data_IF_461102340236
#
_entry.id   IF_461102340236
#
_cell.length_a   1.000
_cell.length_b   1.000
_cell.length_c   1.000
_cell.angle_alpha   90.00
_cell.angle_beta   90.00
_cell.angle_gamma   90.00
#
_symmetry.space_group_name_H-M   'P 1'
#
loop_
_entity.id
_entity.type
_entity.pdbx_description
1 polymer ?
#
# COMPACT_ATOMS: atom_id res chain seq x y z
N UNK A 1 -0.78 -9.53 28.89
CA UNK A 1 0.73 -8.91 29.07
C UNK A 1 0.73 -7.50 28.21
N UNK A 2 0.33 -7.07 28.21
CA UNK A 2 -0.04 -5.41 27.95
C UNK A 2 0.58 -5.12 26.65
N UNK A 3 -0.29 -4.86 25.44
CA UNK A 3 0.46 -3.96 23.94
C UNK A 3 1.12 -3.31 24.13
N UNK A 4 2.50 -3.07 24.01
CA UNK A 4 3.14 -1.84 24.26
C UNK A 4 3.05 -1.31 22.81
N UNK A 5 2.86 0.07 22.75
CA UNK A 5 2.94 0.73 21.65
C UNK A 5 3.50 2.14 21.84
N UNK A 6 4.37 2.10 20.40
CA UNK A 6 5.84 3.16 21.02
C UNK A 6 5.75 4.04 19.45
N UNK A 7 5.19 5.19 19.36
CA UNK A 7 5.38 5.86 18.53
C UNK A 7 3.85 6.33 17.67
N UNK A 8 3.77 7.37 16.57
CA UNK A 8 2.71 7.89 16.17
C UNK A 8 2.45 7.76 14.34
N UNK A 9 1.49 7.17 14.00
CA UNK A 9 1.74 6.78 12.86
C UNK A 9 2.21 5.82 11.88
N UNK A 10 4.01 6.16 12.50
CA UNK A 10 4.82 5.54 12.17
C UNK A 10 5.39 4.43 13.69
N UNK A 11 4.89 3.37 13.70
CA UNK A 11 5.53 2.53 15.17
C UNK A 11 6.84 1.91 15.36
N UNK A 12 7.51 1.29 16.35
CA UNK A 12 8.40 0.61 16.27
C UNK A 12 7.72 -0.85 15.90
N UNK A 13 8.72 -2.11 15.36
CA UNK A 13 8.09 -3.33 14.79
C UNK A 13 7.23 -4.04 16.04
N UNK A 14 8.01 -3.77 17.34
CA UNK A 14 7.43 -4.34 18.31
C UNK A 14 6.51 -4.09 19.48
N UNK A 15 5.71 -2.95 18.41
CA UNK A 15 4.43 -2.13 19.07
C UNK A 15 2.86 -3.12 18.43
N UNK A 16 2.34 -3.42 19.58
CA UNK A 16 1.01 -4.25 19.20
C UNK A 16 0.34 -3.63 18.32
N UNK A 17 0.02 -4.50 16.83
CA UNK A 17 -0.32 -4.18 16.06
C UNK A 17 -1.57 -3.99 15.97
N UNK A 18 -2.94 -4.35 16.80
CA UNK A 18 -4.30 -4.02 17.08
C UNK A 18 -4.41 -3.23 17.65
N UNK A 19 -3.59 -2.57 18.69
CA UNK A 19 -3.65 -1.49 19.42
C UNK A 19 -3.72 0.27 18.36
N UNK A 20 -2.25 -0.72 18.59
CA UNK A 20 -1.73 0.68 17.09
C UNK A 20 -2.68 0.76 15.60
N UNK A 21 -3.70 0.03 15.61
CA UNK A 21 -3.92 0.36 14.17
C UNK A 21 -5.65 1.05 14.80
N UNK A 22 -6.28 0.71 16.36
CA UNK A 22 -6.92 1.88 16.83
C UNK A 22 -6.77 2.46 16.86
N UNK A 23 -4.86 2.89 17.78
CA UNK A 23 -4.81 4.25 17.75
C UNK A 23 -4.71 5.13 16.57
N UNK A 24 -4.00 4.40 15.62
CA UNK A 24 -3.91 4.91 14.40
C UNK A 24 -5.20 5.43 13.24
N UNK A 25 -6.54 4.83 14.19
CA UNK A 25 -7.96 5.53 13.14
C UNK A 25 -8.03 3.99 12.19
N UNK A 26 -7.51 3.43 11.98
CA UNK A 26 -7.54 2.69 10.81
C UNK A 26 -8.84 1.11 11.24
N UNK A 27 -8.84 1.32 12.81
CA UNK A 27 -9.92 0.42 12.92
C UNK A 27 -10.94 1.11 14.51
N UNK A 28 -11.86 0.47 14.54
CA UNK A 28 -12.44 0.51 15.95
C UNK A 28 -12.23 -0.25 16.75
N UNK A 29 -12.00 -0.51 17.79
CA UNK A 29 -12.08 -1.50 18.84
C UNK A 29 -13.02 -2.90 18.38
N UNK A 30 -12.68 -4.06 18.34
CA UNK A 30 -13.56 -4.73 17.91
C UNK A 30 -14.03 -5.34 16.55
N UNK A 31 -13.57 -4.31 15.57
CA UNK A 31 -13.88 -3.66 14.42
C UNK A 31 -12.78 -4.64 13.30
N UNK A 32 -12.94 -5.74 12.57
CA UNK A 32 -12.38 -6.85 11.61
C UNK A 32 -12.26 -5.94 10.82
N UNK A 33 -11.67 -5.99 9.95
CA UNK A 33 -11.19 -5.51 8.25
C UNK A 33 -9.81 -6.14 8.15
N UNK A 34 -9.88 -6.32 6.56
CA UNK A 34 -8.30 -6.17 6.31
C UNK A 34 -7.86 -4.99 6.29
N UNK A 35 -6.51 -5.03 7.06
CA UNK A 35 -5.42 -3.47 6.96
C UNK A 35 -4.44 -4.13 5.71
N UNK A 36 -4.00 -2.64 6.07
CA UNK A 36 -2.54 -3.29 5.07
C UNK A 36 -1.60 -2.28 5.83
N UNK A 37 0.05 -3.38 5.97
CA UNK A 37 0.99 -1.89 6.43
C UNK A 37 2.09 -1.79 5.81
N UNK A 38 2.87 -1.18 5.94
CA UNK A 38 4.25 -1.36 5.15
C UNK A 38 5.18 -1.12 5.90
N UNK A 39 6.24 -2.45 6.00
CA UNK A 39 7.60 -2.49 6.45
C UNK A 39 8.78 -1.36 6.09
N UNK A 40 8.93 -0.70 7.26
CA UNK A 40 9.77 0.24 7.36
C UNK A 40 11.50 0.31 7.89
N UNK A 41 12.36 1.07 7.33
CA UNK A 41 13.68 1.23 8.42
C UNK A 41 13.24 1.92 9.64
N UNK A 42 13.90 1.20 10.49
CA UNK A 42 13.52 2.27 12.12
C UNK A 42 13.91 3.46 12.09
N UNK A 43 13.58 4.47 13.40
CA UNK A 43 13.87 5.57 13.19
C UNK A 43 15.05 5.72 14.11
N UNK A 44 15.62 7.18 14.50
CA UNK A 44 16.41 7.78 15.49
C UNK A 44 15.59 8.09 16.69
N UNK A 45 14.51 7.99 16.34
CA UNK A 45 13.32 8.43 17.59
C UNK A 45 12.01 8.94 17.27
N UNK A 46 10.52 8.37 17.84
CA UNK A 46 9.61 8.26 17.87
C UNK A 46 9.07 9.14 19.46
N UNK A 47 7.56 9.62 18.40
CA UNK A 47 7.29 11.09 19.44
C UNK A 47 6.13 10.06 20.10
N UNK A 48 5.57 10.19 21.15
CA UNK A 48 4.30 9.95 21.86
C UNK A 48 3.15 11.04 21.20
N UNK A 49 1.99 10.27 21.40
CA UNK A 49 0.71 11.03 20.89
C UNK A 49 -0.30 10.05 22.03
N UNK A 50 -1.17 11.33 21.57
CA UNK A 50 -2.90 10.55 22.04
C UNK A 50 -3.72 10.65 20.88
N UNK A 51 -4.17 9.43 20.68
CA UNK A 51 -4.87 9.54 19.09
C UNK A 51 -5.96 8.50 19.32
N UNK A 52 -7.27 8.82 18.65
CA UNK A 52 -8.31 8.04 18.87
C UNK A 52 -8.37 7.03 20.47
N UNK A 53 -8.55 8.17 21.32
CA UNK A 53 -8.32 7.43 23.15
C UNK A 53 -7.28 6.29 23.43
N UNK A 54 -6.54 6.53 22.50
CA UNK A 54 -5.16 5.39 22.64
C UNK A 54 -3.96 6.28 22.94
N UNK A 55 -3.27 5.82 23.83
CA UNK A 55 -1.75 6.79 24.67
C UNK A 55 -0.85 5.65 23.58
N UNK A 56 0.28 6.28 22.88
CA UNK A 56 1.51 5.69 22.88
C UNK A 56 2.28 6.67 23.37
N UNK A 57 3.80 5.78 23.60
CA UNK A 57 5.14 6.12 24.15
C UNK A 57 6.08 6.54 23.45
N UNK A 58 6.64 7.66 23.92
CA UNK A 58 7.91 7.88 22.97
C UNK A 58 9.32 7.08 22.72
N UNK A 59 10.07 6.80 22.17
CA UNK A 59 11.23 5.78 21.86
C UNK A 59 12.24 6.40 21.27
N UNK A 60 12.98 5.81 21.61
CA UNK A 60 14.75 6.27 21.09
C UNK A 60 15.39 5.62 19.63
N UNK A 61 16.18 5.29 19.94
CA UNK A 61 16.49 4.27 17.91
C UNK A 61 16.08 2.97 18.21
N UNK A 62 15.89 2.77 17.21
CA UNK A 62 15.28 1.39 16.73
C UNK A 62 15.47 0.93 15.04
N UNK A 63 16.02 -0.34 15.12
CA UNK A 63 16.08 -0.95 13.85
C UNK A 63 14.66 -0.84 12.53
N UNK A 64 13.86 -1.08 13.44
CA UNK A 64 12.21 -1.24 11.76
C UNK A 64 11.22 -0.64 12.55
N UNK A 65 10.65 -0.08 11.72
CA UNK A 65 8.87 0.25 11.65
C UNK A 65 7.69 -0.15 11.20
N UNK A 66 6.81 0.09 11.22
CA UNK A 66 5.51 0.09 10.39
C UNK A 66 4.62 1.16 10.36
N UNK A 67 4.65 1.03 9.34
CA UNK A 67 3.05 2.38 8.66
C UNK A 67 1.97 1.43 8.27
N UNK A 68 0.30 1.78 8.96
CA UNK A 68 -1.17 1.36 7.85
C UNK A 68 -0.67 2.05 6.53
N UNK A 69 -0.79 1.49 5.76
CA UNK A 69 -1.33 1.66 4.27
C UNK A 69 -2.92 2.08 4.28
N UNK A 70 -3.14 3.04 3.76
CA UNK A 70 -4.96 3.19 3.49
C UNK A 70 -5.41 1.96 2.00
N UNK A 71 -5.12 1.20 1.87
CA UNK A 71 -5.10 0.58 0.93
C UNK A 71 -6.88 -0.16 0.58
N UNK A 72 -7.73 0.52 -0.94
CA UNK A 72 -8.31 0.03 -1.03
C UNK A 72 -8.33 -1.24 -1.43
N UNK A 73 -8.87 -2.82 -1.03
CA UNK A 73 -9.02 -4.00 -1.84
C UNK A 73 -10.15 -3.91 -2.95
N UNK A 74 -10.04 -4.27 -3.83
CA UNK A 74 -11.19 -4.32 -5.33
C UNK A 74 -12.02 -5.40 -4.45
N UNK A 75 -13.42 -5.19 -4.94
CA UNK A 75 -14.64 -6.22 -4.50
C UNK A 75 -15.09 -6.61 -5.53
N UNK A 76 -14.62 -5.97 -6.89
CA UNK A 76 -15.14 -6.63 -8.43
C UNK A 76 -14.19 -6.53 -9.11
N UNK A 77 -13.54 -7.74 -10.07
CA UNK A 77 -13.40 -7.66 -10.79
C UNK A 77 -13.94 -7.42 -12.78
N UNK A 78 -13.99 -5.87 -12.63
CA UNK A 78 -14.70 -5.28 -13.83
C UNK A 78 -13.86 -4.52 -14.47
N UNK A 79 -13.88 -4.02 -15.38
CA UNK A 79 -12.62 -3.15 -16.29
C UNK A 79 -12.70 -1.52 -15.77
N UNK A 80 -11.59 -1.40 -14.85
CA UNK A 80 -11.35 -0.13 -13.93
C UNK A 80 -11.39 0.77 -14.69
N UNK A 81 -12.81 1.38 -14.62
CA UNK A 81 -13.03 3.07 -14.80
C UNK A 81 -11.72 3.52 -14.09
N UNK A 82 -10.80 4.08 -14.52
CA UNK A 82 -9.97 4.92 -13.72
C UNK A 82 -10.42 6.07 -13.90
N UNK A 83 -11.43 6.79 -14.28
CA UNK A 83 -12.09 8.08 -14.42
C UNK A 83 -12.40 7.99 -12.66
N UNK A 84 -12.64 7.39 -11.81
CA UNK A 84 -13.16 7.65 -10.52
C UNK A 84 -11.93 7.87 -9.51
N UNK A 85 -11.23 7.79 -9.82
CA UNK A 85 -10.13 8.04 -8.63
C UNK A 85 -10.03 9.36 -8.13
N UNK A 86 -10.89 10.36 -8.02
CA UNK A 86 -11.32 11.58 -7.87
C UNK A 86 -11.09 11.72 -6.36
N UNK A 87 -10.25 12.70 -5.80
CA UNK A 87 -10.07 12.43 -4.08
C UNK A 87 -8.58 11.27 -3.94
N UNK A 88 -8.52 10.55 -4.46
CA UNK A 88 -7.97 8.95 -4.18
C UNK A 88 -6.34 8.99 -4.44
N UNK A 89 -5.61 10.71 -4.49
CA UNK A 89 -4.17 10.92 -4.71
C UNK A 89 -3.64 10.03 -3.79
N UNK A 90 -2.51 8.85 -3.58
CA UNK A 90 -2.03 9.01 -2.47
C UNK A 90 -2.36 7.39 -2.22
N UNK A 91 -3.77 6.96 -2.45
CA UNK A 91 -4.24 5.90 -2.34
C UNK A 91 -3.37 4.66 -3.29
N UNK A 92 -3.16 3.44 -1.78
CA UNK A 92 -2.46 2.50 -2.67
C UNK A 92 -4.10 1.46 -3.59
N UNK A 93 -4.43 1.18 -4.32
CA UNK A 93 -5.18 0.14 -5.03
C UNK A 93 -4.88 -1.29 -5.20
N UNK A 94 -5.55 -2.16 -5.09
CA UNK A 94 -5.27 -3.58 -5.47
C UNK A 94 -6.00 -4.11 -6.59
N UNK A 95 -5.45 -5.27 -7.71
CA UNK A 95 -6.41 -5.51 -8.62
C UNK A 95 -6.41 -6.61 -9.21
N UNK A 96 -7.04 -7.58 -9.02
CA UNK A 96 -6.56 -9.40 -9.65
C UNK A 96 -6.66 -8.42 -10.76
N UNK A 97 -5.88 -8.68 -11.69
CA UNK A 97 -5.40 -8.77 -13.21
C UNK A 97 -5.04 -9.64 -13.65
N UNK A 98 -5.38 -10.09 -14.87
CA UNK A 98 -4.44 -11.26 -15.91
C UNK A 98 -3.88 -10.27 -17.04
N UNK A 99 -2.24 -10.78 -17.07
CA UNK A 99 -1.64 -9.45 -17.87
C UNK A 99 -2.14 -9.86 -19.85
N UNK A 100 -2.16 -8.38 -20.91
CA UNK A 100 -2.54 -8.35 -21.73
C UNK A 100 -1.73 -7.60 -23.05
N UNK A 101 -1.90 -8.02 -24.17
CA UNK A 101 -1.24 -6.96 -24.57
C UNK A 101 -1.98 -6.02 -25.41
N UNK A 102 -3.32 -5.68 -24.94
CA UNK A 102 -4.60 -4.88 -25.79
C UNK A 102 -4.19 -3.90 -24.55
N UNK A 103 -5.01 -2.44 -25.72
CA UNK A 103 -4.69 -1.13 -25.40
C UNK A 103 -3.93 -0.26 -25.08
N UNK A 104 -3.96 1.31 -25.08
CA UNK A 104 -3.30 1.97 -25.27
C UNK A 104 -2.38 2.03 -23.64
N UNK A 105 -1.10 2.26 -23.25
CA UNK A 105 -0.39 2.30 -22.79
C UNK A 105 0.38 3.67 -22.76
N UNK A 106 0.32 5.01 -21.98
CA UNK A 106 0.96 6.34 -22.02
C UNK A 106 1.90 6.38 -21.05
N UNK A 107 3.23 6.96 -21.44
CA UNK A 107 4.56 6.93 -20.22
C UNK A 107 5.12 5.45 -19.71
N UNK A 108 5.94 6.17 -18.75
CA UNK A 108 6.87 4.37 -18.56
C UNK A 108 7.15 4.57 -16.79
N UNK A 109 7.37 3.88 -16.39
CA UNK A 109 6.92 3.51 -14.41
C UNK A 109 5.85 4.16 -14.03
N UNK A 110 5.88 5.21 -14.43
CA UNK A 110 4.46 6.35 -14.04
C UNK A 110 3.46 6.41 -15.27
N UNK A 111 2.85 6.10 -15.69
CA UNK A 111 1.89 5.92 -16.45
C UNK A 111 0.33 6.95 -16.06
N UNK A 112 -0.68 7.79 -17.37
CA UNK A 112 -1.45 8.45 -17.25
C UNK A 112 -2.47 7.17 -16.55
N UNK A 113 -3.36 7.71 -15.77
CA UNK A 113 -4.87 7.02 -16.03
C UNK A 113 -5.60 7.08 -16.94
N UNK A 114 -5.09 6.84 -18.10
CA UNK A 114 -6.69 6.57 -19.02
C UNK A 114 -5.53 5.67 -19.83
N UNK A 115 -3.97 5.15 -19.26
CA UNK A 115 -3.26 3.44 -19.99
C UNK A 115 -4.29 2.45 -19.67
N UNK A 116 -4.00 1.73 -20.17
CA UNK A 116 -4.49 0.29 -20.17
C UNK A 116 -4.04 -0.35 -18.74
N UNK A 117 -4.34 -0.85 -17.90
CA UNK A 117 -3.83 -0.77 -16.88
C UNK A 117 -3.36 -2.32 -17.00
N UNK A 118 -3.64 -3.53 -17.41
CA UNK A 118 -2.92 -4.84 -17.73
C UNK A 118 -1.98 -4.55 -18.60
N UNK A 119 -2.59 -4.35 -19.70
CA UNK A 119 -0.59 -3.65 -20.09
C UNK A 119 0.24 -3.24 -20.02
N UNK A 120 -0.18 -2.04 -19.20
CA UNK A 120 0.93 -1.51 -18.21
C UNK A 120 1.63 -2.15 -17.20
N UNK A 121 0.92 -3.11 -16.67
CA UNK A 121 1.37 -4.49 -15.47
C UNK A 121 2.30 -4.83 -16.30
N UNK A 122 2.26 -5.72 -17.47
CA UNK A 122 3.08 -6.64 -18.48
C UNK A 122 4.49 -5.28 -18.60
N UNK A 123 3.74 -4.49 -19.63
CA UNK A 123 5.08 -3.38 -19.57
C UNK A 123 6.07 -3.20 -18.56
N UNK A 124 5.51 -2.95 -17.43
CA UNK A 124 5.57 -2.67 -16.43
C UNK A 124 6.80 -4.06 -15.81
N UNK A 125 6.67 -5.11 -16.35
CA UNK A 125 7.19 -6.24 -15.67
C UNK A 125 6.67 -6.72 -14.35
N UNK A 126 5.38 -6.19 -13.87
CA UNK A 126 5.26 -6.27 -13.03
C UNK A 126 3.98 -7.68 -13.53
N UNK A 127 3.42 -8.31 -14.08
CA UNK A 127 2.81 -9.25 -14.88
C UNK A 127 3.37 -10.10 -15.82
N UNK A 128 3.19 -11.28 -16.37
CA UNK A 128 3.85 -11.70 -17.64
C UNK A 128 2.28 -11.49 -18.85
N UNK A 129 2.35 -12.02 -19.69
CA UNK A 129 1.39 -11.84 -20.64
C UNK A 129 0.63 -13.18 -20.49
N UNK A 130 -0.75 -13.12 -20.00
CA UNK A 130 -2.04 -13.97 -20.00
C UNK A 130 -1.44 -14.46 -18.35
N UNK A 131 -0.85 -14.33 -17.46
CA UNK A 131 -0.73 -14.21 -16.06
C UNK A 131 -1.64 -13.91 -15.22
N UNK A 132 -2.14 -14.08 -14.30
CA UNK A 132 -3.49 -13.56 -13.42
C UNK A 132 -3.00 -13.54 -11.99
N UNK A 133 -2.84 -12.37 -11.38
CA UNK A 133 -2.09 -12.23 -10.21
C UNK A 133 -2.44 -10.94 -9.51
N UNK A 134 -2.62 -10.50 -8.02
CA UNK A 134 -2.96 -9.57 -7.47
C UNK A 134 -1.43 -8.49 -7.39
N UNK A 135 -1.80 -7.32 -7.87
CA UNK A 135 -1.03 -6.48 -8.27
C UNK A 135 -1.51 -4.87 -7.60
N UNK A 136 -0.70 -4.48 -7.19
CA UNK A 136 -1.14 -2.63 -6.58
C UNK A 136 -0.39 -1.66 -7.48
N UNK A 137 -1.16 -0.90 -7.09
CA UNK A 137 -1.22 0.52 -7.84
C UNK A 137 -0.91 1.86 -7.15
N UNK A 138 -0.31 2.53 -6.99
CA UNK A 138 -0.54 3.92 -6.16
C UNK A 138 -1.20 5.30 -6.78
N UNK A 139 -1.26 5.54 -6.57
CA UNK A 139 -2.25 6.91 -7.45
C UNK A 139 -1.53 8.12 -7.16
N UNK A 140 -1.68 8.92 -8.26
CA UNK A 140 -0.46 9.84 -8.11
C UNK A 140 -0.76 11.41 -8.62
N UNK A 141 -0.51 11.92 -8.79
CA UNK A 141 -0.78 13.83 -9.04
C UNK A 141 -0.20 13.21 -10.60
N UNK A 142 -1.15 14.16 -11.49
CA UNK A 142 -0.82 13.72 -12.53
C UNK A 142 1.26 14.58 -13.16
N UNK A 143 1.30 14.48 -14.05
CA UNK A 143 2.49 14.83 -14.91
C UNK A 143 2.27 15.96 -16.06
N UNK A 144 3.25 16.74 -15.98
CA UNK A 144 3.65 17.43 -17.47
C UNK A 144 3.61 16.91 -18.93
N UNK A 145 4.54 15.78 -18.78
CA UNK A 145 5.07 14.77 -20.28
C UNK A 145 4.89 14.03 -19.65
N UNK A 146 4.83 12.50 -19.96
CA UNK A 146 4.97 10.69 -19.95
C UNK A 146 5.70 10.70 -21.05
N UNK A 147 6.83 10.01 -20.93
CA UNK A 147 7.69 9.45 -21.79
C UNK A 147 7.34 8.34 -22.50
N UNK A 148 7.45 7.64 -23.32
CA UNK A 148 7.34 6.44 -24.84
C UNK A 148 8.73 5.66 -24.34
N UNK A 149 8.73 4.12 -24.19
CA UNK A 149 9.50 3.57 -24.11
C UNK A 149 9.20 2.36 -24.44
N UNK A 150 10.07 0.92 -24.68
CA UNK A 150 9.67 -0.51 -25.12
C UNK A 150 10.30 -0.80 -23.60
N UNK A 151 9.66 -1.66 -22.60
CA UNK A 151 9.75 -2.52 -21.95
C UNK A 151 8.99 -3.76 -21.65
N UNK A 152 9.83 -4.86 -21.28
CA UNK A 152 8.60 -6.10 -21.33
C UNK A 152 8.19 -6.76 -22.79
N UNK A 153 8.61 -6.40 -23.85
CA UNK A 153 8.15 -6.70 -25.24
C UNK A 153 6.83 -6.00 -25.33
N UNK A 154 7.03 -4.70 -24.30
CA UNK A 154 5.37 -3.79 -24.93
C UNK A 154 6.13 -2.32 -25.21
N UNK A 155 5.55 -1.51 -26.08
CA UNK A 155 5.84 -0.38 -26.37
C UNK A 155 4.57 0.61 -25.69
N UNK A 156 4.80 2.11 -25.00
CA UNK A 156 4.25 2.50 -24.50
C UNK A 156 4.47 4.13 -25.49
N UNK A 157 3.25 4.87 -25.31
CA UNK A 157 2.94 6.36 -25.99
C UNK A 157 3.71 7.30 -24.66
N UNK A 158 4.19 8.62 -25.72
CA UNK A 158 4.42 9.31 -24.91
C UNK A 158 2.41 10.83 -24.71
N UNK A 159 2.76 11.43 -23.93
CA UNK A 159 2.07 12.18 -23.70
C UNK A 159 2.24 12.98 -22.95
N UNK A 160 1.38 15.00 -23.03
CA UNK A 160 1.64 15.80 -22.82
C UNK A 160 1.22 15.46 -20.89
N UNK A 161 0.94 16.76 -20.74
CA UNK A 161 0.21 17.64 -19.44
C UNK A 161 -1.20 16.32 -19.43
N UNK A 162 -0.98 15.75 -18.06
CA UNK A 162 -2.01 15.19 -17.77
C UNK A 162 -2.29 15.17 -16.24
N UNK A 163 -3.85 15.33 -16.05
CA UNK A 163 -4.55 15.15 -14.23
C UNK A 163 -4.40 14.55 -13.17
N UNK A 164 -3.60 12.89 -13.85
CA UNK A 164 -3.41 11.89 -12.79
C UNK A 164 -2.64 10.44 -13.31
N UNK A 165 -1.81 10.04 -12.52
CA UNK A 165 -1.14 9.10 -13.09
C UNK A 165 -1.33 7.80 -11.47
N UNK A 166 -0.75 6.64 -12.16
CA UNK A 166 -0.66 5.57 -11.36
C UNK A 166 0.87 5.01 -11.38
N UNK A 167 1.29 4.81 -10.57
CA UNK A 167 2.63 3.34 -10.66
C UNK A 167 2.26 2.30 -9.86
N UNK A 168 3.26 0.90 -10.28
CA UNK A 168 2.81 -0.50 -9.88
C UNK A 168 3.63 -0.33 -8.42
N UNK A 169 3.37 -0.48 -7.40
CA UNK A 169 3.99 -1.54 -6.21
C UNK A 169 4.32 -2.82 -5.99
N UNK A 170 5.14 -3.06 -5.46
CA UNK A 170 5.41 -4.22 -5.06
C UNK A 170 4.86 -4.63 -4.06
N UNK A 171 3.48 -5.03 -3.91
CA UNK A 171 2.60 -5.29 -2.49
C UNK A 171 2.33 -6.73 -2.38
N UNK A 172 3.07 -7.41 -1.50
CA UNK A 172 3.21 -8.76 -1.24
C UNK A 172 1.82 -8.92 -0.32
N UNK A 173 0.56 -8.67 -0.59
CA UNK A 173 -0.78 -9.31 -0.17
C UNK A 173 -0.81 -10.81 0.20
N UNK A 174 -0.20 -11.04 1.78
CA UNK A 174 -0.26 -12.16 2.23
C UNK A 174 -1.41 -12.44 3.13
N UNK A 175 -2.18 -12.65 2.79
CA UNK A 175 -3.58 -13.21 3.32
C UNK A 175 -2.95 -13.65 4.44
N UNK A 176 -2.99 -13.40 5.87
CA UNK A 176 -2.75 -14.50 7.01
C UNK A 176 -3.68 -13.59 8.77
N UNK A 177 -3.84 -14.29 9.15
CA UNK A 177 -4.17 -13.64 10.66
C UNK A 177 -3.06 -13.12 11.20
N UNK A 178 -3.25 -11.57 11.44
CA UNK A 178 -2.35 -10.81 11.71
C UNK A 178 -1.46 -11.23 12.90
N UNK A 179 -0.17 -10.70 13.05
CA UNK A 179 0.54 -11.75 14.00
C UNK A 179 0.59 -10.53 15.82
N UNK A 180 0.90 -10.35 16.19
CA UNK A 180 0.53 -9.56 17.36
C UNK A 180 1.52 -8.01 17.47
N UNK A 181 2.71 -8.64 16.89
CA UNK A 181 3.67 -7.55 16.45
C UNK A 181 4.49 -7.94 15.09
N UNK A 182 5.37 -7.36 14.89
CA UNK A 182 6.42 -7.14 13.06
C UNK A 182 8.04 -7.86 13.68
N UNK A 183 7.94 -8.08 14.93
CA UNK A 183 9.42 -8.55 15.58
C UNK A 183 10.34 -9.12 14.67
N UNK A 184 9.64 -10.08 14.09
CA UNK A 184 10.13 -11.25 13.81
C UNK A 184 10.32 -10.98 11.90
N UNK A 185 9.91 -9.47 11.41
CA UNK A 185 9.97 -9.26 9.91
C UNK A 185 11.35 -8.81 9.47
N UNK A 186 12.36 -9.91 9.55
CA UNK A 186 13.58 -9.15 9.56
C UNK A 186 13.34 -9.29 7.88
N UNK A 187 14.28 -8.64 7.18
CA UNK A 187 14.52 -8.56 5.36
C UNK A 187 13.56 -8.40 4.69
N UNK A 188 12.67 -7.72 5.74
CA UNK A 188 11.14 -7.31 4.95
C UNK A 188 11.01 -5.78 4.62
N UNK A 189 12.04 -4.84 5.28
CA UNK A 189 11.65 -3.36 5.11
C UNK A 189 11.11 -3.10 3.39
N UNK A 190 10.14 -2.39 3.15
CA UNK A 190 9.64 -2.12 2.32
C UNK A 190 8.48 -3.06 1.61
N UNK A 191 8.63 -3.79 2.24
CA UNK A 191 7.36 -4.72 1.77
C UNK A 191 6.00 -4.06 2.31
N UNK A 192 4.63 -4.49 1.66
CA UNK A 192 3.56 -4.10 1.96
C UNK A 192 2.96 -5.20 2.47
N UNK A 193 2.17 -5.30 3.32
CA UNK A 193 2.06 -6.64 4.06
C UNK A 193 0.42 -6.55 4.25
N UNK A 194 -0.88 -7.42 3.63
CA UNK A 194 -2.25 -6.88 4.65
C UNK A 194 -2.49 -8.08 5.59
N UNK A 195 -3.09 -7.97 6.51
CA UNK A 195 -3.49 -8.86 7.57
C UNK A 195 -4.93 -8.67 7.80
N UNK A 196 -5.80 -9.97 7.65
CA UNK A 196 -6.81 -9.84 8.49
C UNK A 196 -6.76 -9.56 10.20
N UNK A 197 -7.37 -8.29 10.80
CA UNK A 197 -7.04 -7.91 11.92
C UNK A 197 -8.26 -7.49 12.66
N UNK A 198 -8.15 -7.76 13.76
CA UNK A 198 -9.29 -7.29 15.05
C UNK A 198 -8.84 -5.70 15.51
N UNK A 199 -9.41 -4.92 15.67
CA UNK A 199 -9.11 -3.64 16.55
C UNK A 199 -8.93 -4.50 18.29
N UNK A 200 -7.74 -3.96 18.73
CA UNK A 200 -8.22 -4.21 20.32
C UNK A 200 -7.61 -3.20 21.18
N UNK A 201 -8.12 -2.41 22.18
CA UNK A 201 -7.54 -1.87 23.06
C UNK A 201 -7.04 -2.93 24.56
N UNK A 202 -5.81 -2.94 25.09
CA UNK A 202 -5.61 -3.13 26.44
C UNK A 202 -5.70 -2.32 27.24
N UNK A 203 -6.23 -2.59 28.56
CA UNK A 203 -6.74 -1.89 29.32
C UNK A 203 -5.17 -0.98 30.04
N UNK A 204 -5.17 0.04 30.49
CA UNK A 204 -4.27 0.78 31.06
C UNK A 204 -3.48 0.10 32.22
#
# INVERSE_FOLDING_TARGET
MNGRLYGTNIYTDDSDLATAAVHAGVLHNGETKNITIKILSGRSSYAASVQNDISSLSYGLWKRSYSFENITLPTNITPVDLADYNGKIGDIICYLLRGTVDGYIYGTNIYTDFSNLASSAVHAGVLHIGETKNISIKILPGQSLYESSIQNGLSSLSYGHWKRSFSFKNVKIISNIAPVNLANYDGKIGDIISFKLTGAIYGY
#
